data_IF_889466387459
#
_entry.id   IF_889466387459
#
_cell.length_a   1.000
_cell.length_b   1.000
_cell.length_c   1.000
_cell.angle_alpha   90.00
_cell.angle_beta   90.00
_cell.angle_gamma   90.00
#
_symmetry.space_group_name_H-M   'P 1'
#
loop_
_entity.id
_entity.type
_entity.pdbx_description
1 polymer ?
#
# COMPACT_ATOMS: atom_id res chain seq x y z
N UNK A 1 -70.89 -4.60 -36.76
CA UNK A 1 -70.52 -5.40 -35.63
C UNK A 1 -69.70 -6.73 -36.80
N UNK A 2 -68.64 -7.22 -36.54
CA UNK A 2 -67.90 -7.14 -35.47
C UNK A 2 -67.54 -8.65 -34.66
N UNK A 3 -66.39 -9.02 -34.97
CA UNK A 3 -65.60 -9.91 -34.14
C UNK A 3 -64.12 -10.91 -34.98
N UNK A 4 -63.93 -10.27 -34.74
CA UNK A 4 -62.05 -10.83 -35.29
C UNK A 4 -61.49 -12.22 -34.07
N UNK A 5 -61.21 -13.14 -34.97
CA UNK A 5 -60.26 -14.08 -34.10
C UNK A 5 -59.34 -13.49 -33.58
N UNK A 6 -59.36 -13.54 -32.03
CA UNK A 6 -57.75 -13.12 -31.42
C UNK A 6 -57.04 -14.50 -31.01
N UNK A 7 -56.26 -14.75 -31.78
CA UNK A 7 -55.86 -16.34 -31.08
C UNK A 7 -55.01 -16.23 -30.15
N UNK A 8 -55.48 -16.29 -28.96
CA UNK A 8 -54.52 -16.66 -27.47
C UNK A 8 -53.97 -17.49 -27.61
N UNK A 9 -52.74 -17.51 -27.50
CA UNK A 9 -51.65 -18.34 -27.08
C UNK A 9 -51.28 -19.25 -26.07
N UNK A 10 -51.86 -20.06 -25.18
CA UNK A 10 -51.82 -20.12 -23.77
C UNK A 10 -50.06 -20.08 -23.40
N UNK A 11 -49.45 -19.47 -23.15
CA UNK A 11 -48.31 -19.38 -22.08
C UNK A 11 -48.14 -20.23 -20.90
N UNK A 12 -47.53 -21.11 -20.97
CA UNK A 12 -47.42 -21.63 -19.89
C UNK A 12 -46.61 -21.06 -19.13
N UNK A 13 -46.79 -20.76 -17.83
CA UNK A 13 -45.81 -20.16 -16.76
C UNK A 13 -45.01 -21.44 -15.74
N UNK A 14 -44.55 -21.21 -16.72
CA UNK A 14 -43.35 -22.00 -16.40
C UNK A 14 -42.40 -21.30 -14.62
N UNK A 15 -43.30 -22.00 -13.73
CA UNK A 15 -42.43 -21.99 -12.48
C UNK A 15 -41.12 -21.88 -12.65
N UNK A 16 -40.28 -20.82 -12.10
CA UNK A 16 -38.54 -20.89 -11.87
C UNK A 16 -38.68 -21.59 -10.56
N UNK A 17 -38.40 -22.97 -10.64
CA UNK A 17 -37.99 -23.69 -8.81
C UNK A 17 -37.02 -22.68 -8.70
N UNK A 18 -37.29 -21.98 -7.61
CA UNK A 18 -36.34 -20.94 -6.64
C UNK A 18 -35.50 -22.15 -5.92
N UNK A 19 -34.61 -22.83 -7.00
CA UNK A 19 -33.22 -23.19 -6.35
C UNK A 19 -32.66 -22.64 -4.88
N UNK A 20 -32.94 -23.30 -4.00
CA UNK A 20 -31.73 -23.13 -2.48
C UNK A 20 -30.27 -22.37 -2.93
N UNK A 21 -30.42 -21.15 -2.93
CA UNK A 21 -28.99 -20.38 -3.49
C UNK A 21 -28.32 -21.17 -1.92
N UNK A 22 -27.89 -21.80 -2.39
CA UNK A 22 -26.37 -22.64 -1.17
C UNK A 22 -25.41 -21.53 -1.65
N UNK A 23 -25.62 -20.26 -0.38
CA UNK A 23 -24.29 -19.39 -0.28
C UNK A 23 -22.95 -20.07 0.03
N UNK A 24 -22.55 -20.33 -0.70
CA UNK A 24 -21.21 -20.85 -0.77
C UNK A 24 -20.06 -19.82 -0.62
N UNK A 25 -19.02 -19.58 0.32
CA UNK A 25 -18.40 -18.02 0.42
C UNK A 25 -17.44 -18.00 -1.44
N UNK A 26 -17.39 -16.91 -1.90
CA UNK A 26 -17.12 -16.60 -3.10
C UNK A 26 -15.70 -17.22 -3.43
N UNK A 27 -14.93 -17.62 -2.04
CA UNK A 27 -13.48 -17.91 -2.07
C UNK A 27 -12.97 -19.56 -2.03
N UNK A 28 -12.50 -19.40 -3.36
CA UNK A 28 -12.49 -21.47 -3.15
C UNK A 28 -11.08 -22.07 -1.89
N UNK A 29 -11.40 -22.89 -1.50
CA UNK A 29 -10.48 -23.34 -0.74
C UNK A 29 -8.98 -23.24 -0.92
N UNK A 30 -8.72 -23.54 -2.57
CA UNK A 30 -7.32 -23.38 -2.87
C UNK A 30 -7.05 -21.44 -2.99
N UNK A 31 -7.92 -20.39 -3.01
CA UNK A 31 -7.33 -19.53 -3.14
C UNK A 31 -7.30 -19.20 -1.41
N UNK A 32 -8.12 -19.51 -0.61
CA UNK A 32 -7.50 -19.65 1.11
C UNK A 32 -6.04 -19.70 1.19
N UNK A 33 -6.26 -21.07 0.89
CA UNK A 33 -4.95 -21.29 1.20
C UNK A 33 -3.52 -21.19 0.65
N UNK A 34 -3.75 -20.62 -0.69
CA UNK A 34 -2.43 -19.85 -1.23
C UNK A 34 -2.30 -18.57 -0.59
N UNK A 35 -3.62 -17.54 0.00
CA UNK A 35 -3.39 -16.89 0.45
C UNK A 35 -2.93 -17.07 2.03
N UNK A 36 -3.09 -17.78 2.63
CA UNK A 36 -2.81 -18.20 4.03
C UNK A 36 -1.32 -18.32 3.38
N UNK A 37 -1.20 -19.11 3.13
CA UNK A 37 0.55 -19.79 2.86
C UNK A 37 1.39 -18.39 2.40
N UNK A 38 0.90 -17.48 1.72
CA UNK A 38 1.66 -16.13 0.90
C UNK A 38 1.66 -15.39 2.33
N UNK A 39 0.52 -14.95 3.22
CA UNK A 39 0.55 -14.88 4.83
C UNK A 39 2.22 -15.25 5.66
N UNK A 40 1.68 -16.99 5.52
CA UNK A 40 2.92 -17.53 6.84
C UNK A 40 4.16 -17.21 6.58
N UNK A 41 4.31 -17.47 4.75
CA UNK A 41 5.81 -17.30 4.25
C UNK A 41 6.20 -15.98 4.82
N UNK A 42 5.25 -15.03 4.13
CA UNK A 42 5.90 -13.37 5.31
C UNK A 42 6.23 -13.37 6.63
N UNK A 43 5.15 -13.76 7.67
CA UNK A 43 5.42 -14.33 8.54
C UNK A 43 6.74 -15.23 9.39
N UNK A 44 6.95 -16.41 8.63
CA UNK A 44 8.25 -17.00 8.52
C UNK A 44 9.51 -15.99 7.91
N UNK A 45 9.36 -15.09 7.14
CA UNK A 45 10.14 -14.53 6.79
C UNK A 45 10.55 -13.52 7.59
N UNK A 46 9.77 -12.88 8.42
CA UNK A 46 10.19 -12.02 9.85
C UNK A 46 10.39 -13.00 10.97
N UNK A 47 10.15 -13.75 11.17
CA UNK A 47 10.63 -14.84 12.49
C UNK A 47 12.04 -15.61 12.16
N UNK A 48 12.46 -15.31 11.26
CA UNK A 48 13.46 -15.67 10.46
C UNK A 48 14.75 -14.78 10.87
N UNK A 49 14.32 -13.42 10.11
CA UNK A 49 14.92 -12.19 10.19
C UNK A 49 15.10 -12.17 11.87
N UNK A 50 13.99 -12.24 12.55
CA UNK A 50 14.25 -11.84 14.12
C UNK A 50 14.96 -13.00 14.66
N UNK A 51 15.01 -14.31 14.25
CA UNK A 51 15.78 -15.23 14.75
C UNK A 51 17.33 -14.92 14.73
N UNK A 52 17.84 -14.23 13.22
CA UNK A 52 18.78 -13.98 12.50
C UNK A 52 19.28 -12.63 13.36
N UNK A 53 18.89 -11.98 13.98
CA UNK A 53 19.37 -11.18 14.64
C UNK A 53 20.19 -11.47 16.00
N UNK A 54 21.63 -10.82 16.19
CA UNK A 54 22.01 -11.36 17.36
C UNK A 54 21.74 -10.62 18.18
N UNK A 55 22.11 -11.34 19.69
CA UNK A 55 21.46 -10.73 20.92
C UNK A 55 21.86 -9.62 21.66
N UNK A 56 21.34 -8.38 20.84
CA UNK A 56 21.88 -6.94 21.51
C UNK A 56 19.92 -6.83 21.91
N UNK A 57 19.83 -5.99 23.20
CA UNK A 57 18.86 -5.50 23.61
C UNK A 57 17.65 -5.09 22.65
N UNK A 58 16.61 -5.91 22.63
CA UNK A 58 15.65 -5.41 21.67
C UNK A 58 14.60 -4.36 21.80
N UNK A 59 14.44 -4.02 23.10
CA UNK A 59 13.93 -2.67 23.87
C UNK A 59 13.96 -1.69 22.89
N UNK A 60 14.70 -1.72 21.18
CA UNK A 60 14.71 -0.38 20.76
C UNK A 60 13.98 -0.77 19.44
N UNK A 61 14.13 -2.09 18.97
CA UNK A 61 13.75 -2.47 17.81
C UNK A 61 11.59 -2.02 17.62
N UNK A 62 11.09 -1.29 18.48
CA UNK A 62 9.65 -0.97 18.34
C UNK A 62 9.34 -0.24 16.92
N UNK A 63 8.36 -0.69 16.15
CA UNK A 63 8.37 -0.03 14.95
C UNK A 63 7.85 1.76 15.91
N UNK A 64 8.64 2.62 14.85
CA UNK A 64 8.67 3.66 15.19
C UNK A 64 7.27 4.43 15.34
N UNK A 65 6.55 4.57 16.37
CA UNK A 65 5.44 5.49 16.31
C UNK A 65 5.66 6.73 16.73
N UNK A 66 6.76 7.26 16.85
CA UNK A 66 7.24 8.85 17.46
C UNK A 66 8.12 9.30 16.93
N UNK A 67 8.58 10.37 16.60
CA UNK A 67 10.22 10.80 16.10
C UNK A 67 11.36 10.54 17.21
N UNK A 68 10.68 10.45 18.41
CA UNK A 68 12.03 10.00 19.57
C UNK A 68 12.35 8.90 19.45
N UNK A 69 12.01 7.61 19.17
CA UNK A 69 11.84 6.52 18.51
C UNK A 69 12.87 6.27 17.31
N UNK A 70 12.63 7.12 16.36
CA UNK A 70 13.16 6.96 15.60
C UNK A 70 14.21 7.46 15.22
N UNK A 71 14.95 8.37 16.52
CA UNK A 71 16.33 8.59 16.95
C UNK A 71 17.25 7.81 17.68
N UNK A 72 16.35 6.99 18.46
CA UNK A 72 17.01 5.79 19.02
C UNK A 72 17.20 4.96 18.78
N UNK A 73 16.37 4.45 17.50
CA UNK A 73 16.48 3.21 16.71
C UNK A 73 17.46 3.74 15.46
N UNK A 74 18.19 5.47 15.64
CA UNK A 74 18.74 5.55 14.65
C UNK A 74 20.17 5.08 15.22
N UNK A 75 20.52 5.98 16.61
CA UNK A 75 22.15 5.91 17.21
C UNK A 75 22.13 4.52 17.70
N UNK A 76 21.09 3.34 17.81
CA UNK A 76 21.88 2.21 17.91
C UNK A 76 22.06 1.86 16.51
N UNK A 77 21.65 1.73 15.51
CA UNK A 77 21.87 1.44 14.02
C UNK A 77 22.89 1.84 13.47
N UNK A 78 23.66 2.95 14.05
CA UNK A 78 24.60 3.69 13.40
C UNK A 78 26.25 2.88 14.17
N UNK A 79 25.87 2.68 14.57
CA UNK A 79 27.23 2.10 15.84
C UNK A 79 27.03 0.69 15.21
N UNK A 80 25.44 -0.13 15.19
CA UNK A 80 25.70 -1.89 14.25
C UNK A 80 26.19 -1.80 12.99
N UNK A 81 25.94 -0.74 12.07
CA UNK A 81 26.14 -0.40 10.53
C UNK A 81 27.49 -0.60 10.78
N UNK A 82 28.31 -1.04 11.08
CA UNK A 82 29.65 -1.00 10.87
C UNK A 82 29.89 -2.59 10.87
N UNK A 83 29.56 -3.84 11.40
CA UNK A 83 29.60 -4.90 11.26
C UNK A 83 28.17 -6.21 10.47
N UNK A 84 27.30 -4.87 10.76
CA UNK A 84 26.44 -6.32 10.36
C UNK A 84 25.18 -5.37 9.37
N UNK A 85 25.39 -4.81 8.22
CA UNK A 85 24.99 -3.53 7.24
C UNK A 85 24.17 -4.73 6.61
N UNK A 86 24.21 -5.65 5.99
CA UNK A 86 23.57 -6.93 4.95
C UNK A 86 22.08 -7.27 6.00
N UNK A 87 22.22 -7.57 7.22
CA UNK A 87 21.28 -8.47 7.96
C UNK A 87 20.28 -6.85 8.31
N UNK A 88 20.51 -5.87 8.45
CA UNK A 88 20.06 -4.58 8.94
C UNK A 88 19.45 -4.41 7.80
N UNK A 89 19.72 -4.13 6.58
CA UNK A 89 19.25 -3.79 5.06
C UNK A 89 18.44 -4.81 5.28
N UNK A 90 18.43 -5.90 5.27
CA UNK A 90 17.56 -7.40 4.50
C UNK A 90 16.35 -7.14 5.38
N UNK A 91 16.46 -7.24 6.81
CA UNK A 91 15.37 -6.90 8.18
C UNK A 91 14.54 -6.04 7.69
N UNK A 92 14.83 -4.22 7.33
CA UNK A 92 14.85 -3.21 7.08
C UNK A 92 13.39 -3.56 5.88
N UNK A 93 13.81 -4.45 4.31
CA UNK A 93 13.62 -4.31 3.70
C UNK A 93 11.91 -5.26 3.41
N UNK A 94 12.24 -6.41 4.21
CA UNK A 94 11.03 -7.55 4.94
C UNK A 94 10.14 -6.56 5.91
N UNK A 95 10.37 -6.08 6.85
CA UNK A 95 9.46 -5.31 7.53
C UNK A 95 8.90 -4.22 6.73
N UNK A 96 9.33 -3.39 5.76
CA UNK A 96 8.93 -2.50 5.00
C UNK A 96 8.21 -3.38 4.19
N UNK A 97 8.76 -3.94 3.39
CA UNK A 97 7.38 -5.00 2.13
C UNK A 97 6.34 -5.64 3.26
N UNK A 98 6.72 -6.19 3.94
CA UNK A 98 5.13 -6.97 5.22
C UNK A 98 4.19 -5.74 5.24
N UNK A 99 4.49 -4.49 5.66
CA UNK A 99 3.71 -3.72 5.98
C UNK A 99 3.63 -3.13 5.25
N UNK A 100 4.08 -2.73 3.45
CA UNK A 100 3.27 -2.47 2.70
C UNK A 100 2.14 -3.36 1.80
N UNK A 101 2.33 -4.74 2.47
CA UNK A 101 1.79 -6.16 1.43
C UNK A 101 0.44 -6.12 2.50
N UNK A 102 0.34 -5.79 3.92
CA UNK A 102 -0.37 -5.96 4.34
C UNK A 102 -1.12 -4.91 5.02
N UNK A 103 -1.35 -3.35 4.23
CA UNK A 103 -1.51 -2.40 4.55
C UNK A 103 -1.67 -1.36 5.60
N UNK A 104 -0.45 -1.93 6.20
CA UNK A 104 0.01 -1.68 7.89
C UNK A 104 0.36 0.10 7.51
N UNK A 105 -0.20 0.51 8.46
CA UNK A 105 0.23 1.88 8.31
C UNK A 105 1.48 2.57 9.09
N UNK A 106 2.63 3.20 9.09
CA UNK A 106 3.85 3.16 9.45
C UNK A 106 4.89 2.97 8.30
N UNK A 107 5.05 2.71 7.29
CA UNK A 107 5.80 2.91 5.88
C UNK A 107 6.61 4.30 6.14
N UNK A 108 5.55 5.28 6.40
CA UNK A 108 6.34 7.42 6.47
C UNK A 108 7.53 6.91 7.02
N UNK A 109 7.32 6.42 8.61
CA UNK A 109 8.12 6.46 9.22
C UNK A 109 9.51 5.49 9.05
N UNK A 110 9.41 4.69 8.36
CA UNK A 110 10.26 3.65 7.46
C UNK A 110 11.36 4.57 6.46
N UNK A 111 10.50 5.30 5.79
CA UNK A 111 11.14 5.62 4.75
C UNK A 111 12.12 7.27 4.96
N UNK A 112 11.34 7.67 6.75
CA UNK A 112 12.15 8.96 7.14
C UNK A 112 13.75 8.59 7.38
N UNK A 113 13.69 6.66 8.48
CA UNK A 113 14.74 6.40 9.09
C UNK A 113 15.42 5.97 7.90
N UNK A 114 15.09 4.94 6.79
CA UNK A 114 16.22 5.05 5.48
C UNK A 114 16.77 6.39 4.83
N UNK A 115 16.42 7.60 5.25
CA UNK A 115 16.99 8.81 4.87
C UNK A 115 17.99 9.08 5.77
N UNK A 116 17.80 9.07 6.98
CA UNK A 116 18.40 9.25 8.53
C UNK A 116 20.01 8.39 8.14
N UNK A 117 19.56 7.26 7.60
CA UNK A 117 20.79 5.72 7.88
C UNK A 117 21.47 6.28 6.57
N UNK A 118 20.34 6.50 5.09
CA UNK A 118 21.81 5.88 4.04
C UNK A 118 21.55 7.04 3.42
N UNK A 119 21.16 8.38 3.62
CA UNK A 119 21.13 9.47 3.06
C UNK A 119 19.92 9.47 1.61
N UNK A 120 20.05 11.03 0.87
CA UNK A 120 18.74 10.95 0.48
C UNK A 120 19.19 10.10 -1.11
N UNK A 121 19.57 9.69 -1.77
CA UNK A 121 20.20 8.80 -3.04
C UNK A 121 19.79 7.47 -2.81
N UNK A 122 20.53 6.83 -1.70
CA UNK A 122 20.42 5.47 -1.24
C UNK A 122 19.02 5.01 -0.60
N UNK A 123 18.91 6.11 0.18
CA UNK A 123 17.70 6.06 0.64
C UNK A 123 16.41 5.83 0.00
N UNK A 124 16.17 6.43 -1.06
CA UNK A 124 15.09 6.83 -2.02
C UNK A 124 15.00 5.87 -2.62
N UNK A 125 16.28 5.30 -3.73
CA UNK A 125 16.53 4.04 -4.32
C UNK A 125 16.31 3.11 -3.46
N UNK A 126 15.80 2.98 -2.26
CA UNK A 126 15.54 1.70 -1.17
C UNK A 126 14.14 1.78 -0.89
N UNK A 127 13.42 2.86 -0.67
CA UNK A 127 11.74 3.03 0.07
C UNK A 127 11.41 3.03 -1.29
N UNK A 128 11.64 3.61 -3.01
CA UNK A 128 10.73 3.17 -4.04
C UNK A 128 11.42 1.40 -4.11
N UNK A 129 12.12 1.09 -3.98
CA UNK A 129 12.56 -0.36 -4.15
C UNK A 129 11.22 -1.49 -3.52
N UNK A 130 11.10 -0.92 -2.34
CA UNK A 130 10.50 -1.75 -1.22
C UNK A 130 9.06 -1.43 -0.94
N UNK A 131 8.46 -0.24 -1.67
CA UNK A 131 7.32 0.36 -1.94
C UNK A 131 6.64 -0.29 -2.80
N UNK A 132 7.03 -0.58 -3.91
CA UNK A 132 6.82 -0.90 -5.62
C UNK A 132 6.92 -2.34 -4.93
N UNK A 133 8.21 -3.52 -3.89
CA UNK A 133 7.80 -4.48 -3.91
C UNK A 133 6.82 -4.92 -3.13
N UNK A 134 6.59 -4.01 -2.19
CA UNK A 134 5.75 -4.07 -1.24
C UNK A 134 3.67 -4.28 -2.28
N UNK A 135 3.54 -3.13 -2.91
CA UNK A 135 2.51 -2.74 -3.32
C UNK A 135 2.59 -3.85 -4.54
N UNK A 136 3.43 -4.61 -5.16
CA UNK A 136 3.39 -5.39 -6.46
C UNK A 136 3.08 -6.92 -5.46
N UNK A 137 3.13 -7.28 -3.95
CA UNK A 137 2.51 -8.36 -3.38
C UNK A 137 1.48 -7.53 -3.13
N UNK A 138 0.72 -6.68 -2.43
CA UNK A 138 -0.31 -6.28 -2.43
C UNK A 138 -1.91 -6.47 -3.48
N UNK A 139 -0.96 -5.70 -4.77
CA UNK A 139 -1.70 -5.96 -5.88
C UNK A 139 -2.34 -7.56 -6.30
N UNK A 140 -1.14 -8.70 -6.05
CA UNK A 140 -1.43 -10.06 -6.34
C UNK A 140 -2.41 -10.63 -5.37
N UNK A 141 -2.26 -10.23 -4.12
CA UNK A 141 -3.00 -10.44 -2.73
C UNK A 141 -4.75 -10.05 -3.25
N UNK A 142 -4.86 -9.04 -3.12
CA UNK A 142 -6.00 -8.43 -3.64
C UNK A 142 -6.60 -9.28 -4.80
N UNK A 143 -5.83 -9.66 -5.91
CA UNK A 143 -6.45 -9.94 -6.84
C UNK A 143 -6.75 -11.35 -7.00
N UNK A 144 -6.08 -12.26 -6.12
CA UNK A 144 -6.52 -13.75 -5.47
C UNK A 144 -7.72 -13.47 -4.37
N UNK A 145 -7.75 -12.42 -3.13
CA UNK A 145 -9.01 -12.45 -2.55
C UNK A 145 -10.12 -11.65 -2.66
N UNK A 146 -9.60 -10.30 -2.86
CA UNK A 146 -10.02 -8.92 -2.64
C UNK A 146 -10.97 -8.85 -4.16
N UNK A 147 -10.68 -9.45 -5.17
CA UNK A 147 -11.44 -9.42 -6.68
C UNK A 147 -12.56 -10.03 -6.95
N UNK A 148 -12.55 -11.72 -6.00
CA UNK A 148 -13.65 -12.61 -5.76
C UNK A 148 -14.46 -11.74 -5.07
N UNK A 149 -14.26 -11.63 -3.85
CA UNK A 149 -15.28 -10.91 -2.78
C UNK A 149 -15.83 -9.76 -3.23
N UNK A 150 -15.19 -8.73 -3.84
CA UNK A 150 -15.91 -7.67 -4.57
C UNK A 150 -17.12 -7.78 -5.70
N UNK A 151 -16.67 -9.22 -6.37
CA UNK A 151 -17.28 -9.59 -7.82
C UNK A 151 -18.18 -9.90 -7.38
N UNK A 152 -18.84 -11.15 -6.09
CA UNK A 152 -20.13 -11.10 -4.79
C UNK A 152 -20.21 -10.46 -4.33
N UNK A 153 -19.93 -9.27 -3.86
CA UNK A 153 -20.87 -8.01 -3.25
C UNK A 153 -21.39 -7.35 -3.77
N UNK A 154 -20.67 -6.92 -4.72
CA UNK A 154 -20.89 -5.98 -5.77
C UNK A 154 -21.04 -5.91 -7.12
N UNK A 155 -21.29 -6.98 -8.12
CA UNK A 155 -21.22 -7.47 -9.07
C UNK A 155 -21.19 -6.18 -10.49
N UNK A 156 -22.36 -5.51 -10.09
CA UNK A 156 -22.76 -4.44 -11.28
C UNK A 156 -21.99 -3.10 -11.27
N UNK A 157 -21.54 -2.77 -10.24
CA UNK A 157 -20.62 -1.38 -9.56
C UNK A 157 -19.03 -1.93 -10.49
N UNK A 158 -18.73 -3.01 -9.96
CA UNK A 158 -17.55 -3.66 -10.50
C UNK A 158 -17.25 -3.70 -12.15
N UNK A 159 -18.28 -3.94 -12.34
CA UNK A 159 -18.50 -4.35 -14.18
C UNK A 159 -18.43 -2.79 -14.57
N UNK A 160 -19.35 -2.06 -13.87
CA UNK A 160 -19.43 -0.51 -14.76
C UNK A 160 -17.66 -0.03 -14.59
N UNK A 161 -17.12 0.13 -13.22
CA UNK A 161 -15.66 0.37 -13.08
C UNK A 161 -14.39 -0.18 -14.05
N UNK A 162 -14.69 -1.72 -14.53
CA UNK A 162 -13.79 -2.08 -15.41
C UNK A 162 -14.49 -1.54 -16.85
N UNK A 163 -15.73 -1.38 -16.69
CA UNK A 163 -15.79 -0.74 -18.31
C UNK A 163 -15.25 0.29 -18.51
N UNK A 164 -15.42 1.39 -17.45
CA UNK A 164 -14.67 2.61 -17.71
C UNK A 164 -13.18 2.40 -17.48
N UNK A 165 -12.54 1.57 -17.04
CA UNK A 165 -10.93 1.53 -17.35
C UNK A 165 -10.71 0.71 -18.57
N UNK A 166 -12.01 -0.07 -19.26
CA UNK A 166 -11.31 -0.63 -20.24
C UNK A 166 -11.69 0.45 -21.63
N UNK A 167 -12.41 1.49 -21.44
CA UNK A 167 -12.90 2.85 -22.27
C UNK A 167 -11.60 3.42 -22.81
N UNK A 168 -10.65 3.76 -21.16
CA UNK A 168 -9.35 4.09 -21.16
C UNK A 168 -7.87 3.85 -21.02
N UNK A 169 -7.94 2.65 -21.63
CA UNK A 169 -7.02 1.73 -21.64
C UNK A 169 -5.73 2.25 -22.03
N UNK A 170 -5.29 2.92 -23.45
CA UNK A 170 -4.77 3.82 -24.05
C UNK A 170 -3.81 4.72 -23.10
N UNK A 171 -4.25 5.38 -22.17
CA UNK A 171 -4.25 6.59 -21.02
C UNK A 171 -3.83 6.45 -19.91
N UNK A 172 -3.85 4.97 -19.45
CA UNK A 172 -4.32 3.96 -18.41
C UNK A 172 -2.67 4.25 -17.44
N UNK A 173 -1.58 4.46 -17.90
CA UNK A 173 -0.11 4.55 -17.28
C UNK A 173 -0.33 5.92 -16.98
N UNK A 174 -0.87 6.92 -17.82
CA UNK A 174 -0.84 8.34 -17.41
C UNK A 174 -1.81 8.79 -16.11
N UNK A 175 -3.00 7.98 -16.20
CA UNK A 175 -3.78 8.05 -14.78
C UNK A 175 -3.63 7.64 -14.00
N UNK A 176 -3.21 6.49 -13.79
CA UNK A 176 -2.03 5.79 -12.56
C UNK A 176 -0.76 6.76 -12.18
N UNK A 177 -0.16 7.49 -12.92
CA UNK A 177 0.92 8.25 -12.70
C UNK A 177 0.30 9.41 -11.69
N UNK A 178 -0.77 10.00 -12.51
CA UNK A 178 -1.28 10.91 -11.80
C UNK A 178 -1.64 10.88 -10.22
N UNK A 179 -2.72 9.80 -10.26
CA UNK A 179 -3.24 9.32 -8.82
C UNK A 179 -2.09 9.45 -8.25
N UNK A 180 -1.02 8.61 -8.54
CA UNK A 180 0.74 8.44 -7.52
C UNK A 180 0.90 9.63 -6.77
N UNK A 181 1.45 10.40 -7.76
CA UNK A 181 1.80 12.12 -7.84
C UNK A 181 0.82 12.50 -7.00
N UNK A 182 -0.35 12.23 -7.47
CA UNK A 182 -1.20 13.40 -6.43
C UNK A 182 -1.59 12.78 -4.90
N UNK A 183 -1.49 13.13 -4.03
CA UNK A 183 -2.27 12.77 -2.83
C UNK A 183 -3.35 13.16 -2.90
N UNK A 184 -4.46 12.46 -3.65
CA UNK A 184 -5.94 12.08 -3.70
C UNK A 184 -6.54 11.40 -3.06
N UNK A 185 -5.58 10.06 -3.40
CA UNK A 185 -5.81 8.54 -2.89
C UNK A 185 -5.19 8.05 -2.09
N UNK A 186 -5.49 6.78 -0.97
CA UNK A 186 -4.58 6.22 -0.70
C UNK A 186 -3.42 5.09 -1.07
N UNK A 187 -2.23 5.03 -1.09
CA UNK A 187 -1.37 4.57 -2.04
C UNK A 187 -1.99 3.11 -1.89
N UNK A 188 -1.96 2.80 -0.67
CA UNK A 188 -3.15 1.27 0.11
C UNK A 188 -4.47 0.95 -0.67
N UNK A 189 -5.27 1.98 -1.03
CA UNK A 189 -6.67 2.18 -2.08
C UNK A 189 -6.48 1.60 -3.75
N UNK A 190 -4.86 2.31 -4.40
CA UNK A 190 -4.76 2.25 -5.51
C UNK A 190 -4.44 0.89 -5.62
N UNK A 191 -3.39 -0.09 -4.23
CA UNK A 191 -3.10 -1.22 -4.74
C UNK A 191 -3.84 -2.13 -4.29
N UNK A 192 -5.16 -2.15 -3.90
CA UNK A 192 -6.00 -3.02 -3.92
C UNK A 192 -6.93 -2.49 -4.97
N UNK A 193 -7.65 -1.53 -5.04
CA UNK A 193 -8.50 -1.38 -6.15
C UNK A 193 -7.84 -1.81 -7.67
N UNK A 194 -6.40 -1.50 -7.78
CA UNK A 194 -6.18 -1.59 -9.17
C UNK A 194 -6.55 -3.24 -9.72
N UNK A 195 -6.39 -4.56 -9.18
CA UNK A 195 -6.46 -5.65 -10.47
C UNK A 195 -7.86 -6.07 -9.90
N UNK A 196 -8.64 -5.28 -9.16
CA UNK A 196 -10.46 -5.79 -9.12
C UNK A 196 -10.59 -4.78 -10.16
N UNK A 197 -10.78 -3.53 -10.61
CA UNK A 197 -10.72 -3.08 -11.35
C UNK A 197 -10.23 -3.10 -13.17
N UNK A 198 -9.24 -4.52 -12.97
CA UNK A 198 -8.77 -4.70 -14.38
C UNK A 198 -7.62 -4.27 -14.72
N UNK A 199 -6.28 -3.38 -13.79
CA UNK A 199 -5.10 -2.28 -14.49
C UNK A 199 -4.71 -3.57 -14.48
N UNK A 200 -3.65 -3.64 -16.14
CA UNK A 200 -2.56 -4.33 -16.12
C UNK A 200 -1.40 -4.03 -15.11
N UNK A 201 -0.99 -5.26 -14.66
CA UNK A 201 0.01 -5.70 -13.73
C UNK A 201 1.53 -4.71 -14.07
N UNK A 202 2.32 -4.63 -15.25
CA UNK A 202 3.29 -3.96 -15.73
C UNK A 202 2.90 -2.11 -15.93
N UNK A 203 1.48 -1.81 -15.93
CA UNK A 203 0.94 -0.50 -15.96
C UNK A 203 1.19 -0.28 -14.30
N UNK A 204 0.57 -0.99 -13.18
CA UNK A 204 0.30 -0.86 -12.44
C UNK A 204 1.90 -0.46 -11.38
N UNK A 205 2.67 -1.50 -12.11
CA UNK A 205 4.19 -1.45 -11.35
C UNK A 205 5.19 -0.29 -12.25
N UNK A 206 4.70 -0.03 -13.13
CA UNK A 206 5.86 1.20 -13.65
C UNK A 206 5.29 2.40 -13.35
N UNK A 207 3.72 2.94 -13.19
CA UNK A 207 3.37 4.01 -12.37
C UNK A 207 3.59 4.07 -11.17
N UNK A 208 3.95 3.01 -10.48
CA UNK A 208 4.15 2.99 -9.02
C UNK A 208 5.57 2.98 -8.53
N UNK A 209 6.58 2.80 -9.60
CA UNK A 209 7.85 2.82 -9.33
C UNK A 209 8.16 4.05 -9.83
N UNK A 210 7.73 5.29 -10.66
CA UNK A 210 8.01 6.14 -11.04
C UNK A 210 7.22 7.15 -10.07
N UNK A 211 6.03 7.05 -9.76
CA UNK A 211 4.94 7.75 -9.07
C UNK A 211 5.36 7.91 -7.79
N UNK A 212 5.86 6.90 -6.69
CA UNK A 212 6.21 7.72 -5.55
C UNK A 212 7.69 7.91 -5.77
N UNK A 213 8.29 8.40 -6.84
CA UNK A 213 9.71 9.11 -6.18
C UNK A 213 9.59 10.32 -5.72
N UNK A 214 8.70 11.17 -6.02
CA UNK A 214 8.77 12.66 -5.58
C UNK A 214 8.79 12.21 -4.42
N UNK A 215 7.11 11.74 -3.71
CA UNK A 215 6.88 11.21 -2.14
C UNK A 215 8.11 10.95 -0.90
N UNK A 216 8.75 9.65 -1.85
CA UNK A 216 10.05 9.18 -1.19
C UNK A 216 10.90 10.18 -1.01
N UNK A 217 11.34 10.47 -2.09
CA UNK A 217 12.14 12.21 -1.79
C UNK A 217 12.09 12.97 -0.87
N UNK A 218 10.87 13.56 -0.62
CA UNK A 218 10.40 14.08 -0.04
C UNK A 218 10.22 13.52 1.41
N UNK A 219 9.57 12.77 2.04
CA UNK A 219 9.89 11.99 2.88
C UNK A 219 11.54 11.52 3.47
N UNK A 220 12.40 10.64 2.35
CA UNK A 220 13.62 10.21 3.02
C UNK A 220 14.83 11.80 3.42
N UNK A 221 14.21 12.87 2.53
CA UNK A 221 14.80 14.37 2.76
C UNK A 221 14.23 14.93 4.17
N UNK A 222 13.41 14.62 4.70
CA UNK A 222 13.31 15.00 5.79
C UNK A 222 13.58 14.27 7.19
N UNK A 223 13.70 12.80 6.90
CA UNK A 223 14.45 11.82 7.57
C UNK A 223 15.73 11.80 7.81
N UNK A 224 16.65 12.72 6.59
CA UNK A 224 17.96 13.05 7.12
C UNK A 224 18.40 14.17 7.66
N UNK A 225 17.34 15.16 7.56
CA UNK A 225 17.36 16.62 8.41
C UNK A 225 16.83 15.87 9.64
N UNK A 226 16.17 15.33 9.95
CA UNK A 226 15.59 14.88 11.45
C UNK A 226 16.55 13.85 12.02
N UNK A 227 17.56 13.14 10.90
CA UNK A 227 18.95 12.88 11.67
C UNK A 227 20.02 13.38 11.77
N UNK A 228 20.23 14.86 11.11
CA UNK A 228 21.18 15.95 11.40
C UNK A 228 20.87 16.51 13.03
N UNK A 229 19.34 16.70 13.50
CA UNK A 229 19.13 17.38 15.17
C UNK A 229 19.88 16.22 15.95
N UNK A 230 21.31 16.84 16.28
CA UNK A 230 21.74 15.80 16.99
C UNK A 230 21.24 16.07 19.24
N UNK A 231 20.29 17.34 18.67
CA UNK A 231 19.67 18.02 20.22
C UNK A 231 18.69 18.48 20.33
N UNK A 232 17.93 18.05 21.38
CA UNK A 232 16.62 18.58 21.65
C UNK A 232 16.00 20.31 21.56
N UNK A 233 17.48 20.78 21.47
CA UNK A 233 17.85 22.23 21.46
C UNK A 233 17.58 22.86 19.92
N UNK A 234 17.96 21.82 19.24
CA UNK A 234 17.90 21.89 17.41
C UNK A 234 16.47 21.97 17.38
N UNK A 235 15.49 21.58 18.41
CA UNK A 235 14.32 21.23 17.74
C UNK A 235 13.61 22.79 18.11
N UNK A 236 14.24 23.47 18.97
CA UNK A 236 13.96 24.90 18.83
C UNK A 236 14.28 25.59 18.17
N UNK A 237 15.66 25.83 17.38
CA UNK A 237 15.49 26.67 16.27
C UNK A 237 14.66 26.78 15.22
N UNK A 238 14.22 27.97 14.70
CA UNK A 238 13.30 28.94 14.41
C UNK A 238 13.35 27.88 12.68
N UNK A 239 14.24 27.87 12.17
CA UNK A 239 14.30 27.35 10.85
C UNK A 239 13.90 25.62 11.06
N UNK A 240 14.49 24.96 12.02
CA UNK A 240 13.87 23.35 12.46
C UNK A 240 12.28 23.38 12.59
N UNK A 241 11.61 24.26 13.25
CA UNK A 241 10.33 24.34 13.77
C UNK A 241 9.75 24.63 11.94
N UNK A 242 9.91 26.42 11.66
CA UNK A 242 9.73 26.22 10.12
C UNK A 242 9.77 24.86 9.61
N UNK A 243 10.71 24.00 9.43
CA UNK A 243 10.77 23.32 8.21
C UNK A 243 9.64 21.85 8.56
N UNK A 244 9.67 21.60 9.57
CA UNK A 244 8.65 20.66 10.74
C UNK A 244 7.19 20.83 10.40
N UNK A 245 7.53 22.54 10.47
CA UNK A 245 5.63 23.26 10.20
C UNK A 245 5.17 22.82 8.68
N UNK A 246 6.36 23.43 7.55
CA UNK A 246 6.00 22.93 6.58
C UNK A 246 6.14 21.58 5.99
N UNK A 247 6.58 20.99 6.47
CA UNK A 247 6.29 19.91 6.09
C UNK A 247 4.97 19.33 7.02
N UNK A 248 4.57 19.43 8.24
CA UNK A 248 3.37 19.11 8.63
C UNK A 248 2.34 19.59 8.05
N UNK A 249 2.14 21.30 7.32
CA UNK A 249 1.36 21.70 6.43
C UNK A 249 0.92 20.97 4.75
N UNK A 250 2.47 20.57 4.37
CA UNK A 250 2.58 19.64 3.21
C UNK A 250 1.83 18.28 3.37
N UNK A 251 2.43 17.79 4.65
CA UNK A 251 1.29 16.78 5.09
C UNK A 251 -0.46 16.33 4.98
N UNK A 252 -0.61 17.80 6.09
CA UNK A 252 -1.89 18.17 6.50
C UNK A 252 -2.95 18.55 4.98
N UNK A 253 -2.22 19.39 4.12
CA UNK A 253 -3.23 20.22 3.35
C UNK A 253 -3.53 19.13 1.99
N UNK A 254 -3.03 18.15 2.12
CA UNK A 254 -4.19 16.77 0.91
C UNK A 254 -5.09 16.92 1.79
N UNK A 255 -5.15 16.49 3.25
CA UNK A 255 -5.93 15.88 4.37
C UNK A 255 -7.07 16.95 4.42
N UNK A 256 -7.18 18.37 4.80
CA UNK A 256 -7.92 19.20 4.38
C UNK A 256 -8.77 19.69 3.17
N UNK A 257 -8.14 19.86 2.06
CA UNK A 257 -8.46 19.77 1.07
C UNK A 257 -9.56 19.07 0.41
N UNK A 258 -9.41 17.35 1.10
CA UNK A 258 -10.37 16.66 0.84
C UNK A 258 -11.27 16.60 1.56
N UNK A 259 -11.75 17.52 2.94
CA UNK A 259 -12.64 17.74 3.52
C UNK A 259 -13.68 19.31 3.18
N UNK A 260 -12.90 19.55 2.79
CA UNK A 260 -13.72 21.05 2.39
C UNK A 260 -14.77 20.88 0.73
N UNK A 261 -15.13 19.58 -0.05
CA UNK A 261 -15.39 19.31 -0.51
C UNK A 261 -16.84 18.64 -0.30
N UNK A 262 -17.45 18.33 1.01
CA UNK A 262 -18.31 17.82 1.57
C UNK A 262 -18.93 18.88 2.10
#
# INVERSE_FOLDING_TARGET
>A
MGKGDDSGGDVKVVGAEVGSDNSKFPLSFWEVTLASTVVLGFLFGLLAVYLTMPASDYSFLKLPRSLQDLQILRVHLEDYTSDYTAQVLLGYCMVYIFMQTFMIPGTVFMSLLAGSLFGVFKGVALVVFNATAGASSCFFLSKLIGRPLVFFLWPDKLQFFQNQVAKRREGLLNYMLFLRLTPTLPNTFINVASPIVDVPYHIFFLATSIGLIPAAYVTVRAGLALGELRSLGDLYDFNSIATLFFIGVVSITPTLVSKSKS
#
